data_IF_402430938313
#
_entry.id   IF_402430938313
#
_cell.length_a   1.000
_cell.length_b   1.000
_cell.length_c   1.000
_cell.angle_alpha   90.00
_cell.angle_beta   90.00
_cell.angle_gamma   90.00
#
_symmetry.space_group_name_H-M   'P 1'
#
loop_
_entity.id
_entity.type
_entity.pdbx_description
1 polymer ?
#
# COMPACT_ATOMS: atom_id res chain seq x y z
N UNK A 1 2.14 9.30 5.14
CA UNK A 1 1.39 9.52 4.52
C UNK A 1 -0.14 9.24 4.73
N UNK A 2 -0.90 10.39 4.77
CA UNK A 2 -2.39 10.50 4.89
C UNK A 2 -2.96 11.11 3.27
N UNK A 3 -4.06 10.52 3.32
CA UNK A 3 -4.94 10.93 2.21
C UNK A 3 -6.67 10.74 2.71
N UNK A 4 -7.40 11.55 1.92
CA UNK A 4 -8.49 11.10 1.50
C UNK A 4 -8.85 9.75 0.41
N UNK A 5 -9.59 8.34 1.11
CA UNK A 5 -9.84 7.81 -0.03
C UNK A 5 -11.25 7.69 -0.19
N UNK A 6 -12.17 7.15 -1.28
CA UNK A 6 -13.81 6.58 -1.20
C UNK A 6 -13.92 5.40 -1.62
N UNK A 7 -14.31 4.73 -0.14
CA UNK A 7 -14.68 3.58 -0.69
C UNK A 7 -16.11 3.23 -0.49
N UNK A 8 -16.96 2.77 -1.87
CA UNK A 8 -18.77 2.40 -1.94
C UNK A 8 -19.12 3.46 -1.24
N UNK A 9 -19.09 4.97 -1.83
CA UNK A 9 -19.60 6.28 -1.68
C UNK A 9 -19.62 6.43 -0.01
N UNK A 10 -18.48 5.91 0.28
CA UNK A 10 -17.96 6.58 2.06
C UNK A 10 -16.91 7.10 2.01
N UNK A 11 -16.48 8.20 2.12
CA UNK A 11 -15.48 8.85 2.49
C UNK A 11 -14.66 8.45 4.07
N UNK A 12 -13.38 7.95 3.88
CA UNK A 12 -12.44 7.98 4.37
C UNK A 12 -11.55 8.80 4.69
N UNK A 13 -10.60 8.65 5.85
CA UNK A 13 -9.23 9.09 5.85
C UNK A 13 -8.18 7.48 5.98
N UNK A 14 -7.39 7.77 5.40
CA UNK A 14 -6.24 6.61 5.13
C UNK A 14 -4.66 6.61 5.30
N UNK A 15 -4.24 6.45 6.65
CA UNK A 15 -2.90 6.63 7.07
C UNK A 15 -1.95 5.73 6.72
N UNK A 16 -1.14 5.94 6.44
CA UNK A 16 0.13 4.57 5.88
C UNK A 16 1.29 5.47 6.91
N UNK A 17 2.14 5.24 7.81
CA UNK A 17 3.11 4.55 8.29
C UNK A 17 3.96 3.39 8.12
N UNK A 18 5.28 3.40 7.89
CA UNK A 18 6.20 2.61 7.62
C UNK A 18 7.41 3.10 8.11
N UNK A 19 8.43 1.72 8.64
CA UNK A 19 9.81 2.12 8.56
C UNK A 19 10.78 0.79 7.72
N UNK A 20 11.43 1.11 6.75
CA UNK A 20 12.04 0.61 5.89
C UNK A 20 13.72 0.88 6.36
N UNK A 21 14.33 0.25 7.51
CA UNK A 21 15.60 0.65 7.72
C UNK A 21 16.38 -0.70 7.35
N UNK A 22 17.29 -0.51 6.56
CA UNK A 22 18.40 -1.51 6.75
C UNK A 22 19.64 -1.41 7.83
N UNK A 23 19.80 -1.12 9.04
CA UNK A 23 20.35 -0.53 10.21
C UNK A 23 19.52 -0.86 11.41
N UNK A 24 18.46 -0.83 11.47
CA UNK A 24 17.75 -1.52 12.70
C UNK A 24 16.49 -2.18 11.96
N UNK A 25 16.17 -3.65 13.14
CA UNK A 25 15.61 -4.64 12.69
C UNK A 25 14.00 -4.36 13.03
N UNK A 26 13.70 -3.10 13.23
CA UNK A 26 12.44 -2.55 13.26
C UNK A 26 11.32 -2.14 12.09
N UNK A 27 11.55 -2.98 11.43
CA UNK A 27 10.90 -2.60 9.83
C UNK A 27 9.12 -2.86 10.08
N UNK A 28 8.20 -1.45 9.45
CA UNK A 28 6.87 -2.04 10.08
C UNK A 28 5.82 -1.72 9.00
N UNK A 29 4.71 -1.82 8.63
CA UNK A 29 3.96 -1.09 7.91
C UNK A 29 2.43 -0.95 9.14
N UNK A 30 2.23 0.21 9.36
CA UNK A 30 1.01 0.31 10.24
C UNK A 30 -0.26 1.19 9.58
N UNK A 31 -0.84 0.53 9.26
CA UNK A 31 -2.30 1.34 8.74
C UNK A 31 -3.64 1.34 9.29
N UNK A 32 -4.11 2.85 9.39
CA UNK A 32 -4.66 3.47 9.98
C UNK A 32 -6.06 3.72 8.94
N UNK A 33 -7.38 3.59 9.33
CA UNK A 33 -8.21 4.23 8.54
C UNK A 33 -9.62 4.24 9.40
N UNK A 34 -10.22 5.52 8.73
CA UNK A 34 -11.45 5.64 9.41
C UNK A 34 -12.86 6.94 8.90
N UNK A 35 -13.76 6.35 9.15
CA UNK A 35 -14.80 7.27 8.15
C UNK A 35 -14.65 8.70 8.55
N UNK A 36 -14.61 9.71 7.22
CA UNK A 36 -14.41 11.30 7.24
C UNK A 36 -15.76 11.29 8.60
N UNK A 37 -16.97 11.34 8.30
CA UNK A 37 -18.07 11.32 9.12
C UNK A 37 -18.32 10.62 10.41
N UNK A 38 -17.35 9.77 10.58
CA UNK A 38 -17.34 9.17 12.07
C UNK A 38 -16.19 8.40 12.80
N UNK A 39 -15.21 9.45 13.49
CA UNK A 39 -13.68 9.46 13.78
C UNK A 39 -13.78 8.30 15.53
N UNK A 40 -14.62 8.05 15.65
CA UNK A 40 -14.75 6.96 16.46
C UNK A 40 -15.21 5.77 16.06
N UNK A 41 -14.98 5.32 14.88
CA UNK A 41 -14.46 4.34 14.22
C UNK A 41 -13.11 4.41 13.56
N UNK A 42 -12.08 3.50 14.34
CA UNK A 42 -10.79 3.78 13.91
C UNK A 42 -10.32 2.24 13.44
N UNK A 43 -9.78 1.60 12.83
CA UNK A 43 -9.87 0.46 12.26
C UNK A 43 -7.85 0.50 11.96
N UNK A 44 -7.61 -0.55 12.44
CA UNK A 44 -5.91 -0.26 12.17
C UNK A 44 -5.27 -1.72 12.28
N UNK A 45 -4.08 -1.88 12.01
CA UNK A 45 -3.16 -2.85 12.01
C UNK A 45 -1.63 -2.47 11.95
N UNK A 46 -0.50 -2.97 12.37
CA UNK A 46 0.72 -3.07 12.22
C UNK A 46 1.00 -4.42 11.73
N UNK A 47 1.68 -4.26 10.36
CA UNK A 47 2.38 -5.40 9.98
C UNK A 47 3.76 -5.65 9.77
N UNK A 48 4.81 -6.90 10.43
CA UNK A 48 5.76 -6.99 9.54
C UNK A 48 6.04 -7.25 8.06
N UNK A 49 7.32 -7.08 7.96
CA UNK A 49 8.04 -7.84 6.27
C UNK A 49 8.00 -8.99 6.38
N UNK A 50 8.12 -9.89 7.01
CA UNK A 50 7.60 -11.31 6.88
C UNK A 50 6.23 -11.34 6.69
N UNK A 51 5.56 -11.02 7.23
CA UNK A 51 4.19 -11.07 7.12
C UNK A 51 3.53 -10.99 5.49
N UNK A 52 4.18 -9.62 5.27
CA UNK A 52 4.15 -9.26 4.16
C UNK A 52 4.07 -9.92 2.85
N UNK A 53 5.06 -10.65 3.16
CA UNK A 53 6.23 -11.20 1.68
C UNK A 53 5.79 -12.59 2.00
N UNK A 54 5.23 -13.34 3.27
CA UNK A 54 4.61 -14.36 3.02
C UNK A 54 2.84 -14.05 2.10
N UNK A 55 2.47 -13.77 3.02
CA UNK A 55 1.35 -12.88 2.08
C UNK A 55 1.09 -12.72 0.86
N UNK A 56 2.15 -12.29 -0.22
CA UNK A 56 2.27 -12.10 -1.49
C UNK A 56 2.89 -13.29 -2.24
N UNK A 57 3.73 -14.00 -1.07
CA UNK A 57 4.04 -15.52 -1.95
C UNK A 57 2.77 -16.31 -1.96
N UNK A 58 1.89 -16.48 -0.97
CA UNK A 58 0.89 -17.24 -0.67
C UNK A 58 -0.27 -17.02 -2.14
N UNK A 59 0.02 -15.69 -2.60
CA UNK A 59 -1.45 -15.12 -3.69
C UNK A 59 -0.40 -15.51 -4.79
N UNK A 60 0.82 -16.41 -4.93
CA UNK A 60 1.31 -16.36 -6.10
C UNK A 60 2.13 -15.21 -7.01
N UNK A 61 1.62 -14.17 -6.86
CA UNK A 61 2.67 -13.11 -7.28
C UNK A 61 3.77 -12.53 -5.98
N UNK A 62 4.47 -12.83 -5.70
CA UNK A 62 5.32 -12.01 -4.62
C UNK A 62 5.69 -10.98 -4.67
N UNK A 63 6.42 -10.58 -3.56
CA UNK A 63 6.79 -8.79 -3.77
C UNK A 63 7.25 -8.29 -2.39
N UNK A 64 8.55 -8.08 -2.51
CA UNK A 64 9.01 -7.97 -1.62
C UNK A 64 8.66 -6.57 -0.31
N UNK A 65 9.01 -6.80 0.61
CA UNK A 65 8.33 -5.32 1.60
C UNK A 65 7.99 -4.14 0.98
N UNK A 66 9.93 -3.72 0.84
CA UNK A 66 9.95 -2.07 0.22
C UNK A 66 9.10 -2.31 -1.15
N UNK A 67 8.64 -2.97 -2.05
CA UNK A 67 8.15 -2.55 -3.31
C UNK A 67 6.42 -3.38 -2.98
N UNK A 68 5.91 -3.89 -2.06
CA UNK A 68 4.38 -3.92 -1.64
C UNK A 68 4.02 -2.38 -1.16
N UNK A 69 4.98 -2.32 0.12
CA UNK A 69 4.68 -0.53 0.61
C UNK A 69 4.85 0.25 -0.45
N UNK A 70 5.71 0.88 -1.48
CA UNK A 70 5.86 1.21 -2.95
C UNK A 70 4.49 1.37 -4.05
N UNK A 71 4.00 -0.06 -3.77
CA UNK A 71 2.81 -0.32 -4.74
C UNK A 71 1.53 0.59 -4.15
N UNK A 72 1.37 0.31 -2.62
CA UNK A 72 0.54 0.80 -1.67
C UNK A 72 0.42 2.43 -1.58
N UNK A 73 1.78 3.32 -1.69
CA UNK A 73 1.54 4.60 -1.60
C UNK A 73 0.80 4.99 -2.78
N UNK A 74 1.58 4.34 -4.15
CA UNK A 74 1.46 4.57 -5.80
C UNK A 74 -0.26 4.45 -5.76
N UNK A 75 -1.00 3.73 -5.25
CA UNK A 75 -2.38 3.28 -5.21
C UNK A 75 -3.43 5.02 -4.20
N UNK A 76 -2.74 5.19 -3.13
CA UNK A 76 -3.14 6.70 -2.78
C UNK A 76 -2.96 7.44 -3.88
N UNK A 77 -1.89 7.70 -4.74
CA UNK A 77 -1.59 8.95 -5.33
C UNK A 77 -2.17 8.72 -7.02
N UNK A 78 -3.02 7.63 -6.81
CA UNK A 78 -3.31 7.07 -8.31
C UNK A 78 -2.49 7.83 -9.35
N UNK A 79 -1.02 7.24 -9.12
CA UNK A 79 -0.16 7.90 -10.32
C UNK A 79 0.29 6.18 -10.88
N UNK A 80 -0.52 5.15 -10.45
CA UNK A 80 -0.55 4.29 -11.21
C UNK A 80 -2.02 2.94 -11.96
N UNK A 81 -1.70 3.19 -12.99
CA UNK A 81 -3.40 2.46 -13.38
C UNK A 81 -3.84 0.73 -13.06
N UNK A 82 -2.01 0.34 -12.56
CA UNK A 82 -2.02 -1.02 -12.32
C UNK A 82 -2.47 -1.69 -10.88
N UNK A 83 -2.46 -0.45 -10.50
CA UNK A 83 -2.62 -0.57 -8.74
C UNK A 83 -3.60 0.17 -8.11
N UNK A 84 -4.51 -0.18 -7.29
CA UNK A 84 -5.95 0.34 -6.80
C UNK A 84 -5.78 -0.34 -5.38
N UNK A 85 -7.02 0.39 -4.59
CA UNK A 85 -7.38 0.04 -3.52
C UNK A 85 -8.70 0.23 -3.79
N UNK A 86 -8.99 -1.22 -2.25
CA UNK A 86 -10.54 -1.15 -1.97
C UNK A 86 -10.88 -1.91 -0.65
N UNK A 87 -12.04 -1.83 -0.34
CA UNK A 87 -12.31 -1.93 0.70
C UNK A 87 -13.42 -3.17 1.26
N UNK A 88 -13.21 -4.45 1.94
CA UNK A 88 -13.87 -5.61 2.40
C UNK A 88 -14.55 -5.58 3.65
N UNK A 89 -15.88 -5.81 3.55
CA UNK A 89 -16.19 -6.20 4.88
C UNK A 89 -16.09 -7.72 5.81
N UNK A 90 -16.10 -8.14 6.78
CA UNK A 90 -16.27 -9.62 6.71
C UNK A 90 -17.47 -10.49 6.28
N UNK A 91 -18.84 -9.78 6.28
CA UNK A 91 -19.87 -9.72 5.59
C UNK A 91 -20.01 -9.97 4.12
N UNK A 92 -19.40 -9.02 3.52
CA UNK A 92 -18.60 -9.54 1.78
C UNK A 92 -17.54 -10.45 1.46
N UNK A 93 -16.82 -10.43 2.66
CA UNK A 93 -16.24 -12.04 2.44
C UNK A 93 -17.03 -13.12 2.59
N UNK A 94 -17.89 -13.51 3.37
CA UNK A 94 -18.92 -14.96 3.70
C UNK A 94 -19.83 -14.69 2.46
N UNK A 95 -20.63 -13.55 1.67
CA UNK A 95 -21.36 -13.58 0.68
C UNK A 95 -20.36 -13.89 -0.62
N UNK A 96 -18.86 -13.29 -0.51
CA UNK A 96 -18.56 -14.39 -2.22
C UNK A 96 -17.89 -15.29 -1.66
N UNK A 97 -17.10 -15.78 -0.72
CA UNK A 97 -17.23 -17.28 -0.27
C UNK A 97 -18.36 -18.40 -0.57
N UNK A 98 -19.78 -17.64 -0.12
CA UNK A 98 -21.02 -18.44 -0.46
C UNK A 98 -21.15 -18.17 -2.42
N UNK A 99 -20.93 -17.22 -2.80
CA UNK A 99 -20.79 -17.27 -4.60
C UNK A 99 -19.70 -17.84 -5.18
N UNK A 100 -18.52 -18.80 -4.33
CA UNK A 100 -17.37 -19.72 -4.73
C UNK A 100 -17.10 -19.33 -6.59
N UNK A 101 -16.20 -18.86 -6.71
CA UNK A 101 -15.09 -18.33 -8.19
C UNK A 101 -15.23 -17.44 -8.57
N UNK A 102 -16.10 -16.41 -8.23
CA UNK A 102 -15.65 -14.89 -9.35
C UNK A 102 -15.43 -14.02 -8.42
N UNK A 103 -14.02 -13.50 -8.18
CA UNK A 103 -13.60 -12.17 -7.33
C UNK A 103 -13.77 -11.04 -8.81
N UNK A 104 -14.56 -11.54 -9.97
CA UNK A 104 -14.16 -10.63 -10.93
C UNK A 104 -16.08 -10.04 -11.34
N UNK A 105 -16.78 -10.52 -11.01
CA UNK A 105 -18.68 -9.71 -10.84
C UNK A 105 -18.95 -9.21 -9.84
N UNK A 106 -18.76 -9.09 -8.87
CA UNK A 106 -19.60 -8.42 -7.58
C UNK A 106 -20.09 -6.90 -8.07
N UNK A 107 -21.46 -6.87 -8.07
CA UNK A 107 -22.37 -5.70 -7.72
C UNK A 107 -22.59 -5.22 -6.76
N UNK A 108 -21.42 -4.53 -6.24
CA UNK A 108 -21.73 -3.95 -4.78
C UNK A 108 -22.84 -3.10 -4.41
N UNK A 109 -23.92 -4.08 -3.50
CA UNK A 109 -25.07 -2.98 -2.85
C UNK A 109 -24.19 -2.20 -1.77
N UNK A 110 -24.29 -0.77 -2.05
CA UNK A 110 -23.82 0.23 -0.43
C UNK A 110 -24.24 0.10 0.57
N UNK A 111 -24.00 -1.50 1.40
CA UNK A 111 -23.92 -1.69 3.07
C UNK A 111 -22.90 -1.39 3.35
N UNK A 112 -23.73 -0.93 4.52
CA UNK A 112 -23.09 -0.36 5.85
C UNK A 112 -21.83 -0.77 6.47
N UNK A 113 -20.48 -0.65 6.23
CA UNK A 113 -19.20 -1.59 6.86
C UNK A 113 -19.52 -1.29 7.75
N UNK A 114 -19.97 0.08 8.45
CA UNK A 114 -19.99 0.45 10.04
C UNK A 114 -20.33 -0.64 11.24
N UNK A 115 -21.03 -1.72 11.20
CA UNK A 115 -21.03 -2.75 12.31
C UNK A 115 -20.42 -3.91 12.03
N UNK A 116 -18.85 -3.66 11.37
CA UNK A 116 -18.27 -4.89 11.33
C UNK A 116 -16.28 -4.70 12.24
N UNK A 117 -16.63 -5.89 13.08
CA UNK A 117 -15.44 -5.55 14.09
C UNK A 117 -13.54 -5.49 13.09
N UNK A 118 -13.93 -6.16 12.20
CA UNK A 118 -12.86 -6.14 11.29
C UNK A 118 -13.13 -6.29 9.91
N UNK A 119 -12.23 -5.64 9.06
CA UNK A 119 -12.25 -4.97 8.21
C UNK A 119 -10.79 -5.45 6.67
N UNK A 120 -11.08 -5.61 5.79
CA UNK A 120 -9.87 -5.83 4.74
C UNK A 120 -9.60 -4.51 3.88
N UNK A 121 -8.31 -4.44 3.80
CA UNK A 121 -8.14 -3.16 2.84
C UNK A 121 -7.12 -4.07 1.64
N UNK A 122 -7.73 -4.02 0.43
CA UNK A 122 -7.49 -5.17 -0.50
C UNK A 122 -6.88 -4.07 -1.72
N UNK A 123 -5.34 -4.47 -1.55
CA UNK A 123 -4.62 -3.76 -3.00
C UNK A 123 -4.67 -4.49 -3.96
N UNK A 124 -4.79 -4.52 -4.97
CA UNK A 124 -5.23 -5.18 -6.17
C UNK A 124 -4.57 -4.48 -7.09
N UNK A 125 -3.35 -5.49 -7.97
CA UNK A 125 -2.39 -5.53 -8.96
C UNK A 125 -3.30 -5.88 -9.64
N UNK A 126 -3.16 -5.28 -10.83
CA UNK A 126 -3.89 -5.98 -12.53
C UNK A 126 -3.49 -5.31 -13.10
N UNK A 127 -2.80 -6.38 -14.33
CA UNK A 127 -2.03 -6.13 -15.33
C UNK A 127 -2.62 -6.72 -16.12
N UNK A 128 -2.29 -7.12 -17.99
CA UNK A 128 -3.16 -7.24 -19.12
C UNK A 128 -4.05 -8.76 -18.43
N UNK A 129 -3.72 -9.25 -18.44
CA UNK A 129 -3.73 -11.10 -18.01
C UNK A 129 -4.31 -11.61 -16.82
N UNK A 130 -3.41 -10.42 -15.71
CA UNK A 130 -3.46 -10.94 -14.13
C UNK A 130 -4.45 -10.38 -13.24
N UNK A 131 -4.76 -10.33 -12.57
CA UNK A 131 -5.51 -9.52 -11.40
C UNK A 131 -5.17 -10.33 -9.91
N UNK A 132 -4.31 -9.96 -9.01
CA UNK A 132 -3.80 -10.57 -7.77
C UNK A 132 -4.69 -9.53 -6.64
N UNK A 133 -5.22 -10.14 -5.84
CA UNK A 133 -5.56 -9.21 -4.43
C UNK A 133 -4.70 -9.83 -3.56
N UNK A 134 -4.12 -8.93 -2.66
CA UNK A 134 -3.08 -9.15 -1.51
C UNK A 134 -4.24 -8.22 0.02
N UNK A 135 -4.75 -9.28 0.72
CA UNK A 135 -6.00 -8.65 1.59
C UNK A 135 -4.63 -8.15 2.87
N UNK A 136 -5.39 -6.57 3.70
CA UNK A 136 -4.91 -6.36 4.45
C UNK A 136 -5.94 -6.12 5.28
N UNK A 137 -5.68 -7.20 6.54
CA UNK A 137 -6.67 -7.24 7.47
C UNK A 137 -6.69 -5.98 8.93
N UNK A 138 -8.09 -5.02 8.84
CA UNK A 138 -7.39 -4.01 10.03
C UNK A 138 -8.48 -4.48 11.04
N UNK A 139 -8.32 -4.31 12.00
CA UNK A 139 -9.48 -4.81 13.37
C UNK A 139 -9.80 -3.10 13.73
N UNK A 140 -10.83 -3.52 14.27
CA UNK A 140 -11.64 -1.88 14.88
C UNK A 140 -10.91 -1.61 16.68
N UNK A 141 -10.03 -0.46 15.81
CA UNK A 141 -9.22 -0.33 17.71
C UNK A 141 -10.91 -0.19 18.66
N UNK A 142 -10.17 -1.33 19.56
CA UNK A 142 -11.05 -1.24 21.33
C UNK A 142 -10.72 0.16 22.12
N UNK A 143 -11.38 1.05 22.73
CA UNK A 143 -10.85 2.32 23.40
C UNK A 143 -11.06 1.14 24.69
N UNK A 144 -10.60 -0.14 24.36
CA UNK A 144 -10.05 -0.54 25.96
C UNK A 144 -8.90 -0.86 25.83
N UNK A 145 -7.96 -0.13 26.70
CA UNK A 145 -6.53 0.21 26.74
C UNK A 145 -6.33 -1.00 27.21
N UNK A 146 -5.31 -2.18 26.87
CA UNK A 146 -4.43 -3.02 27.59
C UNK A 146 -3.42 -2.51 27.29
N UNK A 147 -2.20 -1.65 28.21
CA UNK A 147 -0.98 -1.06 28.18
C UNK A 147 0.31 -2.62 26.98
N UNK A 148 0.52 -1.74 26.25
CA UNK A 148 0.87 -1.76 25.58
C UNK A 148 1.94 -0.14 25.43
N UNK A 149 3.24 0.01 26.16
CA UNK A 149 3.35 1.19 26.19
C UNK A 149 4.49 1.65 24.85
N UNK A 150 3.43 2.69 24.24
CA UNK A 150 3.92 3.26 22.85
C UNK A 150 3.88 4.79 23.56
N UNK A 151 5.16 5.27 24.26
CA UNK A 151 5.22 6.33 24.61
C UNK A 151 5.50 7.36 23.63
N UNK A 152 4.84 8.06 22.66
CA UNK A 152 4.51 9.10 21.95
C UNK A 152 5.50 10.15 22.86
N UNK A 153 6.34 10.52 22.67
CA UNK A 153 7.12 11.92 23.52
C UNK A 153 7.05 12.59 22.27
N UNK A 154 5.84 13.51 22.31
CA UNK A 154 6.13 14.94 21.69
C UNK A 154 6.90 15.65 21.57
N UNK A 155 8.12 15.31 20.83
CA UNK A 155 9.22 16.29 20.52
C UNK A 155 9.63 16.33 19.09
N UNK A 156 9.83 17.41 18.31
CA UNK A 156 10.36 17.97 17.55
C UNK A 156 11.56 17.32 16.59
N UNK A 157 10.98 17.16 15.60
CA UNK A 157 12.06 16.96 14.29
C UNK A 157 11.40 17.72 13.09
N UNK A 158 11.16 18.87 13.04
CA UNK A 158 10.54 19.34 12.12
C UNK A 158 12.32 18.69 11.18
N UNK A 159 11.92 19.35 9.51
CA UNK A 159 13.31 18.78 8.59
C UNK A 159 14.14 17.33 8.70
N UNK A 160 14.22 16.72 8.03
CA UNK A 160 15.50 16.34 6.75
C UNK A 160 15.03 15.25 5.66
N UNK A 161 13.89 15.98 4.39
CA UNK A 161 13.98 15.37 3.18
C UNK A 161 14.38 16.62 2.60
N UNK A 162 16.27 16.23 2.43
CA UNK A 162 17.02 16.62 1.27
C UNK A 162 17.43 15.28 1.04
N UNK A 163 16.49 14.59 0.22
CA UNK A 163 16.92 13.33 -0.61
C UNK A 163 18.43 13.88 -1.76
N UNK A 164 19.58 13.65 -1.51
CA UNK A 164 20.36 13.62 -1.79
C UNK A 164 20.68 13.49 -3.62
N UNK A 165 20.74 15.02 -4.51
CA UNK A 165 20.47 15.05 -5.54
C UNK A 165 21.42 14.68 -6.56
N UNK A 166 22.40 14.50 -5.69
CA UNK A 166 23.81 13.81 -6.87
C UNK A 166 23.72 12.66 -7.34
N UNK A 167 22.90 12.04 -6.74
CA UNK A 167 22.68 10.13 -6.95
C UNK A 167 21.81 10.14 -8.62
N UNK A 168 20.82 10.83 -8.70
CA UNK A 168 19.89 11.39 -10.12
C UNK A 168 21.13 12.18 -11.10
N UNK A 169 21.99 13.10 -10.81
CA UNK A 169 22.98 13.68 -11.96
C UNK A 169 23.72 12.68 -12.60
N UNK A 170 24.34 11.93 -11.53
CA UNK A 170 25.18 10.68 -12.11
C UNK A 170 25.03 9.62 -12.68
N UNK A 171 23.47 9.71 -12.44
CA UNK A 171 22.90 8.38 -13.18
C UNK A 171 22.49 8.44 -14.83
N UNK A 172 21.94 10.45 -15.07
CA UNK A 172 21.75 10.75 -15.66
C UNK A 172 22.97 11.38 -16.70
N UNK A 173 23.76 11.76 -16.08
CA UNK A 173 25.02 11.77 -17.00
C UNK A 173 25.91 10.46 -17.57
N UNK A 174 25.81 9.06 -17.02
CA UNK A 174 26.39 7.98 -17.39
C UNK A 174 24.84 7.37 -18.58
N UNK A 175 23.33 7.90 -18.24
CA UNK A 175 23.01 8.12 -19.48
C UNK A 175 22.72 8.20 -20.92
N UNK A 176 23.47 10.29 -20.68
CA UNK A 176 24.08 10.59 -21.55
C UNK A 176 25.17 9.80 -22.57
N UNK A 177 26.16 9.74 -22.19
CA UNK A 177 27.74 8.94 -22.11
C UNK A 177 27.13 8.06 -23.00
N UNK A 178 26.38 6.90 -22.77
CA UNK A 178 25.99 5.87 -23.04
C UNK A 178 25.46 5.60 -24.53
N UNK A 179 24.10 6.70 -24.55
CA UNK A 179 23.61 7.24 -25.98
C UNK A 179 24.63 8.03 -27.08
N UNK A 180 25.43 8.82 -26.12
CA UNK A 180 26.35 9.29 -27.52
C UNK A 180 27.73 8.11 -28.21
N UNK A 181 28.12 7.15 -27.37
CA UNK A 181 28.71 5.87 -27.87
C UNK A 181 27.77 5.29 -28.50
N UNK A 182 26.78 5.00 -28.24
CA UNK A 182 25.77 3.94 -29.25
C UNK A 182 25.53 4.84 -30.67
N UNK A 183 25.65 5.46 -30.77
CA UNK A 183 25.15 7.25 -31.43
C UNK A 183 26.55 7.00 -32.65
N UNK A 184 27.59 6.94 -32.29
CA UNK A 184 28.89 7.06 -32.93
C UNK A 184 29.23 5.90 -33.60
N UNK A 185 28.86 4.25 -32.66
CA UNK A 185 28.88 2.83 -33.14
C UNK A 185 28.01 3.20 -34.31
N UNK A 186 26.83 3.46 -34.35
CA UNK A 186 25.70 2.96 -35.11
C UNK A 186 26.09 3.96 -36.78
N UNK A 187 27.25 4.94 -36.55
CA UNK A 187 27.80 6.11 -38.08
C UNK A 187 28.69 5.18 -38.22
N UNK A 188 29.28 4.13 -37.25
CA UNK A 188 30.69 3.66 -37.99
C UNK A 188 30.62 2.17 -38.52
N UNK A 189 29.18 1.57 -38.14
CA UNK A 189 28.50 0.43 -38.78
C UNK A 189 28.07 0.71 -40.53
N UNK A 190 28.18 2.12 -40.88
CA UNK A 190 27.39 2.45 -42.28
C UNK A 190 28.69 2.58 -43.38
N UNK A 191 29.56 2.93 -43.01
CA UNK A 191 31.19 2.48 -44.10
C UNK A 191 31.59 1.31 -44.33
#
# INVERSE_FOLDING_TARGET
MEASVEFHGTEYNLSINYSIDHEHQDDYLYLKLFPKNNKQRIYHSKFSPQYIEEMTRKTGNFKSFAIFVEMLISSMDKTSNSVFLDLLSNQDLEEMKKQSNAFINYNRKTQDITSNKKIYLILTYAIAFDRIHYPLPLSLGNSSIKNENFNFQQQNVVNNFKINDNSSELLNSQIMELQSDRQKLMKEQIK
#
